data_IF_882583505107
#
_entry.id   IF_882583505107
#
_cell.length_a   1.000
_cell.length_b   1.000
_cell.length_c   1.000
_cell.angle_alpha   90.00
_cell.angle_beta   90.00
_cell.angle_gamma   90.00
#
_symmetry.space_group_name_H-M   'P 1'
#
loop_
_entity.id
_entity.type
_entity.pdbx_description
1 polymer ?
#
# COMPACT_ATOMS: atom_id res chain seq x y z
N UNK A 1 -0.99 3.36 -12.39
CA UNK A 1 -1.33 3.96 -14.24
C UNK A 1 -0.71 2.98 -14.86
N UNK A 2 0.68 2.52 -14.78
CA UNK A 2 1.11 1.69 -15.94
C UNK A 2 0.40 0.22 -16.05
N UNK A 3 -0.11 -0.47 -14.89
CA UNK A 3 -0.37 -2.11 -14.84
C UNK A 3 -1.90 -1.44 -15.06
N UNK A 4 -2.47 -0.67 -15.26
CA UNK A 4 -3.91 -0.72 -16.43
C UNK A 4 -4.04 -0.61 -17.52
N UNK A 5 -3.07 0.43 -17.66
CA UNK A 5 -2.52 0.43 -19.46
C UNK A 5 -1.96 -0.46 -19.76
N UNK A 6 -1.47 -1.94 -19.13
CA UNK A 6 -1.29 -3.06 -19.85
C UNK A 6 -2.64 -3.93 -20.02
N UNK A 7 -3.42 -3.81 -19.76
CA UNK A 7 -4.95 -4.51 -19.17
C UNK A 7 -4.70 -5.52 -18.32
N UNK A 8 -3.77 -5.68 -17.64
CA UNK A 8 -3.71 -6.86 -16.80
C UNK A 8 -5.07 -6.94 -15.73
N UNK A 9 -5.53 -6.03 -15.16
CA UNK A 9 -6.51 -5.90 -14.53
C UNK A 9 -7.68 -7.32 -14.68
N UNK A 10 -8.17 -6.39 -15.69
CA UNK A 10 -9.36 -7.96 -16.45
C UNK A 10 -8.88 -9.57 -15.92
N UNK A 11 -7.49 -10.03 -16.19
CA UNK A 11 -6.87 -11.09 -16.35
C UNK A 11 -6.63 -11.27 -14.56
N UNK A 12 -6.39 -10.60 -14.14
CA UNK A 12 -6.62 -10.62 -12.55
C UNK A 12 -7.50 -11.04 -11.97
N UNK A 13 -8.84 -10.49 -12.34
CA UNK A 13 -10.54 -10.66 -11.94
C UNK A 13 -10.67 -11.85 -12.12
N UNK A 14 -10.47 -12.24 -13.33
CA UNK A 14 -10.98 -13.74 -14.22
C UNK A 14 -9.81 -14.40 -13.12
N UNK A 15 -8.41 -14.15 -12.75
CA UNK A 15 -8.14 -15.39 -11.98
C UNK A 15 -8.44 -15.52 -10.64
N UNK A 16 -8.93 -14.51 -10.07
CA UNK A 16 -9.78 -14.48 -8.67
C UNK A 16 -11.07 -15.02 -9.18
N UNK A 17 -11.68 -15.31 -9.74
CA UNK A 17 -12.98 -15.94 -10.37
C UNK A 17 -13.02 -17.78 -10.19
N UNK A 18 -11.58 -18.08 -10.89
CA UNK A 18 -11.37 -19.02 -11.10
C UNK A 18 -10.16 -19.85 -9.39
N UNK A 19 -9.95 -19.11 -9.19
CA UNK A 19 -8.65 -19.25 -7.52
C UNK A 19 -9.36 -20.28 -7.10
N UNK A 20 -10.59 -20.88 -6.64
CA UNK A 20 -11.73 -21.76 -6.20
C UNK A 20 -10.42 -22.12 -4.31
N UNK A 21 -11.20 -21.17 -4.07
CA UNK A 21 -10.63 -20.92 -2.23
C UNK A 21 -9.42 -20.53 -2.00
N UNK A 22 -8.61 -19.98 -2.79
CA UNK A 22 -6.75 -19.58 -2.86
C UNK A 22 -7.17 -17.83 -2.52
N UNK A 23 -6.74 -17.51 -1.38
CA UNK A 23 -7.16 -16.47 -1.06
C UNK A 23 -5.79 -15.50 -1.97
N UNK A 24 -4.83 -15.67 -2.74
CA UNK A 24 -3.66 -15.05 -3.21
C UNK A 24 -4.50 -13.86 -4.40
N UNK A 25 -5.39 -14.60 -5.21
CA UNK A 25 -5.96 -13.66 -6.42
C UNK A 25 -6.70 -12.81 -5.44
N UNK A 26 -7.28 -12.41 -4.66
CA UNK A 26 -7.86 -11.83 -4.01
C UNK A 26 -7.35 -10.96 -3.58
N UNK A 27 -6.06 -10.91 -3.16
CA UNK A 27 -4.93 -10.13 -2.34
C UNK A 27 -4.69 -9.49 -3.48
N UNK A 28 -4.31 -9.86 -4.42
CA UNK A 28 -3.81 -9.27 -5.77
C UNK A 28 -4.93 -8.02 -6.22
N UNK A 29 -6.19 -8.62 -6.20
CA UNK A 29 -7.73 -7.78 -6.29
C UNK A 29 -7.57 -6.57 -5.19
N UNK A 30 -7.31 -6.66 -4.04
CA UNK A 30 -7.26 -5.90 -2.98
C UNK A 30 -6.51 -5.08 -3.14
N UNK A 31 -4.89 -5.49 -3.65
CA UNK A 31 -4.08 -4.29 -3.65
C UNK A 31 -4.11 -3.26 -4.81
N UNK A 32 -5.12 -3.75 -5.43
CA UNK A 32 -5.15 -2.57 -7.06
C UNK A 32 -6.73 -1.94 -6.58
N UNK A 33 -7.47 -2.03 -5.72
CA UNK A 33 -8.16 -1.66 -5.08
C UNK A 33 -7.33 -0.17 -4.46
N UNK A 34 -6.24 0.45 -3.95
CA UNK A 34 -5.33 1.59 -3.77
C UNK A 34 -5.47 2.53 -4.58
N UNK A 35 -5.78 1.97 -5.73
CA UNK A 35 -5.82 2.92 -6.84
C UNK A 35 -7.09 3.04 -7.72
N UNK A 36 -7.18 4.33 -7.56
CA UNK A 36 -8.99 5.62 -8.26
C UNK A 36 -9.40 4.74 -8.76
N UNK A 37 -8.68 4.33 -10.17
CA UNK A 37 -9.16 4.05 -11.77
C UNK A 37 -9.21 2.54 -11.65
N UNK A 38 -8.43 1.93 -10.97
CA UNK A 38 -8.47 0.07 -11.02
C UNK A 38 -10.10 -0.17 -10.00
N UNK A 39 -9.88 0.60 -8.79
CA UNK A 39 -11.08 0.73 -7.70
C UNK A 39 -12.29 1.17 -8.98
N UNK A 40 -12.42 2.42 -9.84
CA UNK A 40 -13.44 2.60 -10.84
C UNK A 40 -13.95 1.46 -11.72
N UNK A 41 -13.03 0.83 -11.81
CA UNK A 41 -13.00 -0.50 -12.84
C UNK A 41 -13.79 -1.64 -12.28
N UNK A 42 -13.48 -1.86 -11.21
CA UNK A 42 -13.66 -2.91 -10.23
C UNK A 42 -14.91 -2.59 -9.47
N UNK A 43 -15.48 -1.77 -9.21
CA UNK A 43 -16.59 -0.96 -8.61
C UNK A 43 -17.64 -0.95 -9.80
N UNK A 44 -17.44 -1.08 -11.03
CA UNK A 44 -18.55 -1.28 -11.95
C UNK A 44 -18.79 -2.90 -12.50
N UNK A 45 -17.69 -3.88 -12.20
CA UNK A 45 -17.72 -4.91 -12.47
C UNK A 45 -19.02 -5.62 -11.50
N UNK A 46 -19.93 -5.57 -11.71
CA UNK A 46 -21.35 -6.20 -10.56
C UNK A 46 -21.11 -8.05 -10.00
N UNK A 47 -20.59 -8.11 -11.21
CA UNK A 47 -20.61 -9.94 -11.39
C UNK A 47 -19.56 -10.26 -10.48
N UNK A 48 -18.50 -9.27 -10.42
CA UNK A 48 -17.07 -9.69 -9.65
C UNK A 48 -17.35 -9.04 -8.31
N UNK A 49 -18.42 -7.81 -7.73
CA UNK A 49 -18.67 -7.77 -6.76
C UNK A 49 -19.79 -8.14 -6.03
N UNK A 50 -20.62 -9.32 -6.78
CA UNK A 50 -21.69 -10.08 -6.25
C UNK A 50 -20.83 -11.58 -5.53
N UNK A 51 -19.52 -11.87 -6.25
CA UNK A 51 -18.90 -13.06 -6.27
C UNK A 51 -18.25 -12.79 -4.70
N UNK A 52 -17.54 -11.14 -4.98
CA UNK A 52 -16.71 -11.05 -3.18
C UNK A 52 -17.64 -10.92 -2.34
N UNK A 53 -18.46 -10.60 -2.57
CA UNK A 53 -20.07 -10.66 -1.53
C UNK A 53 -20.25 -11.98 -0.49
N UNK A 54 -20.42 -12.85 -1.85
CA UNK A 54 -20.49 -14.39 -1.52
C UNK A 54 -19.37 -14.63 -0.79
N UNK A 55 -18.39 -14.45 -1.01
CA UNK A 55 -17.23 -15.24 -0.17
C UNK A 55 -16.79 -14.72 1.13
N UNK A 56 -17.65 -13.37 1.50
CA UNK A 56 -17.24 -12.75 3.10
C UNK A 56 -17.96 -13.98 3.93
N UNK A 57 -18.99 -14.51 3.44
CA UNK A 57 -18.89 -15.70 3.72
C UNK A 57 -18.49 -17.01 4.09
N UNK A 58 -17.39 -17.22 3.59
CA UNK A 58 -16.42 -18.23 2.78
C UNK A 58 -16.08 -19.00 4.55
N UNK A 59 -16.04 -20.30 4.56
CA UNK A 59 -15.40 -21.11 5.68
C UNK A 59 -14.12 -20.58 5.63
N UNK A 60 -13.41 -20.51 4.59
CA UNK A 60 -12.04 -20.06 4.64
C UNK A 60 -11.89 -18.65 4.97
N UNK A 61 -11.32 -18.42 6.27
CA UNK A 61 -11.07 -17.59 7.22
C UNK A 61 -10.01 -16.11 6.14
N UNK A 62 -9.32 -16.95 5.44
CA UNK A 62 -8.39 -16.11 5.04
C UNK A 62 -8.67 -15.17 3.65
N UNK A 63 -10.00 -16.19 2.67
CA UNK A 63 -10.59 -15.76 1.24
C UNK A 63 -11.33 -14.83 2.17
N UNK A 64 -12.54 -15.31 3.18
CA UNK A 64 -13.42 -14.69 4.25
C UNK A 64 -12.76 -12.72 4.20
N UNK A 65 -11.31 -12.69 5.04
CA UNK A 65 -11.03 -11.79 5.52
C UNK A 65 -10.39 -10.36 4.02
N UNK A 66 -10.03 -11.33 2.90
CA UNK A 66 -9.63 -10.58 1.78
C UNK A 66 -11.35 -9.80 1.19
N UNK A 67 -11.82 -10.77 0.94
CA UNK A 67 -13.72 -10.37 0.85
C UNK A 67 -13.92 -9.30 1.32
N UNK A 68 -13.80 -9.36 2.37
CA UNK A 68 -14.41 -8.18 3.25
C UNK A 68 -13.45 -6.72 3.01
N UNK A 69 -12.12 -7.01 3.35
CA UNK A 69 -11.31 -5.87 2.49
C UNK A 69 -11.31 -4.61 1.19
N UNK A 70 -11.92 -6.10 0.51
CA UNK A 70 -12.26 -5.49 -0.91
C UNK A 70 -13.51 -4.84 -1.09
N UNK A 71 -14.31 -5.03 -0.14
CA UNK A 71 -15.74 -4.27 0.18
C UNK A 71 -15.69 -2.97 0.60
N UNK A 72 -15.06 -3.26 2.14
CA UNK A 72 -14.82 -1.89 2.83
C UNK A 72 -13.92 -1.08 1.94
N UNK A 73 -13.36 -1.06 1.09
CA UNK A 73 -12.55 -0.60 0.44
C UNK A 73 -13.71 0.21 -0.92
N UNK A 74 -14.34 -0.54 -1.30
CA UNK A 74 -15.61 -0.25 -2.36
C UNK A 74 -16.29 0.97 -2.02
N UNK A 75 -16.67 0.23 -0.99
CA UNK A 75 -18.40 0.68 0.20
C UNK A 75 -18.18 1.84 0.89
N UNK A 76 -17.05 1.81 1.42
CA UNK A 76 -16.94 2.44 3.23
C UNK A 76 -15.65 3.22 3.41
N UNK A 77 -14.84 3.52 2.31
CA UNK A 77 -13.61 4.56 2.39
C UNK A 77 -14.03 5.78 2.56
N UNK A 78 -15.06 6.75 2.58
CA UNK A 78 -15.40 7.79 2.36
C UNK A 78 -15.76 8.00 4.39
N UNK A 79 -16.37 7.06 4.99
CA UNK A 79 -16.91 7.23 6.11
C UNK A 79 -15.62 7.39 7.33
N UNK A 80 -14.69 6.96 6.70
CA UNK A 80 -13.40 6.88 8.09
C UNK A 80 -12.34 8.04 7.88
N UNK A 81 -12.43 8.42 6.24
CA UNK A 81 -11.51 9.76 6.52
C UNK A 81 -12.16 10.91 7.38
N UNK A 82 -13.34 10.97 7.17
CA UNK A 82 -13.89 12.32 8.44
C UNK A 82 -13.62 11.73 9.68
N UNK A 83 -13.13 10.53 10.15
CA UNK A 83 -13.02 10.38 11.71
C UNK A 83 -11.53 10.22 11.99
N UNK A 84 -10.54 10.01 11.34
CA UNK A 84 -9.14 10.28 11.14
C UNK A 84 -8.86 12.16 11.63
N UNK A 85 -9.75 12.76 10.69
CA UNK A 85 -9.06 14.31 11.13
C UNK A 85 -9.77 14.89 12.21
N UNK A 86 -10.32 14.38 12.93
CA UNK A 86 -10.35 15.40 14.16
C UNK A 86 -9.60 14.08 15.67
N UNK A 87 -8.99 13.28 15.25
CA UNK A 87 -7.78 12.80 16.02
C UNK A 87 -6.46 13.56 16.43
N UNK A 88 -5.79 14.00 15.22
CA UNK A 88 -4.34 14.74 14.78
C UNK A 88 -4.40 15.91 15.97
N UNK A 89 -4.79 16.54 17.20
CA UNK A 89 -4.25 17.86 17.38
C UNK A 89 -3.83 17.21 18.78
N UNK A 90 -2.79 17.24 18.88
CA UNK A 90 -1.58 17.27 19.73
C UNK A 90 -0.45 16.37 19.39
N UNK A 91 0.42 16.66 18.70
CA UNK A 91 1.58 17.86 19.64
C UNK A 91 2.30 18.66 18.33
N UNK A 92 2.12 19.97 19.02
CA UNK A 92 2.83 21.29 18.33
C UNK A 92 3.75 21.30 19.10
N UNK A 93 5.03 21.75 19.03
CA UNK A 93 6.29 22.37 19.33
C UNK A 93 7.39 21.17 19.39
N UNK A 94 8.51 21.56 18.61
CA UNK A 94 9.33 23.22 18.60
C UNK A 94 10.22 23.72 17.84
N UNK A 95 10.05 24.99 17.03
CA UNK A 95 11.02 25.78 16.64
C UNK A 95 11.05 25.14 14.76
N UNK A 96 10.72 26.35 14.02
CA UNK A 96 11.17 27.30 13.55
C UNK A 96 12.87 26.99 13.09
N UNK A 97 12.90 27.44 11.49
CA UNK A 97 12.51 28.49 10.32
C UNK A 97 12.78 28.09 8.76
N UNK A 98 11.92 28.30 8.38
CA UNK A 98 12.23 28.91 6.82
C UNK A 98 12.36 28.13 4.98
N UNK A 99 11.11 28.81 4.61
CA UNK A 99 10.96 28.60 3.24
C UNK A 99 10.57 27.38 2.25
N UNK A 100 9.57 27.97 1.68
CA UNK A 100 8.58 27.05 1.38
C UNK A 100 9.05 26.61 0.23
N UNK A 101 9.15 25.08 0.04
CA UNK A 101 9.31 23.98 -1.41
C UNK A 101 8.96 23.39 -0.62
N UNK A 102 7.68 22.24 -1.14
CA UNK A 102 7.04 20.93 -0.77
C UNK A 102 8.43 19.80 -0.69
N UNK A 103 9.10 20.17 -0.10
CA UNK A 103 10.23 19.20 0.49
C UNK A 103 9.59 18.55 1.17
N UNK A 104 9.91 17.30 0.59
CA UNK A 104 9.45 15.55 0.70
C UNK A 104 10.60 15.79 1.45
N UNK A 105 10.10 14.76 3.08
CA UNK A 105 11.45 15.05 4.54
C UNK A 105 12.36 13.62 3.96
N UNK A 106 11.90 12.75 3.13
CA UNK A 106 12.88 12.18 2.57
C UNK A 106 13.55 12.40 0.95
N UNK A 107 14.43 12.32 0.81
CA UNK A 107 14.87 11.70 -0.36
C UNK A 107 14.57 10.39 -0.88
N UNK A 108 14.75 9.67 -0.51
CA UNK A 108 14.83 8.30 -1.07
C UNK A 108 13.69 7.48 -0.16
N UNK A 109 12.67 6.42 -0.64
CA UNK A 109 12.22 5.14 0.67
C UNK A 109 13.23 3.91 -0.32
N UNK A 110 13.89 3.20 0.82
CA UNK A 110 14.83 1.57 0.32
C UNK A 110 13.97 0.93 0.43
N UNK A 111 13.13 0.38 -0.86
CA UNK A 111 12.41 -1.26 -0.26
C UNK A 111 13.37 -2.27 -0.45
N UNK A 112 13.23 -3.57 -0.07
CA UNK A 112 14.36 -4.37 0.04
C UNK A 112 13.46 -5.97 0.43
N UNK A 113 13.76 -7.46 0.23
CA UNK A 113 13.45 -8.29 0.73
C UNK A 113 14.47 -9.00 1.96
N UNK A 114 14.21 -9.51 2.86
CA UNK A 114 15.14 -10.06 3.95
C UNK A 114 16.64 -10.50 3.70
N UNK A 115 16.20 -11.12 2.38
CA UNK A 115 17.62 -11.69 2.08
C UNK A 115 18.93 -10.35 2.00
N UNK A 116 18.23 -9.33 1.79
CA UNK A 116 19.28 -8.08 0.94
C UNK A 116 19.29 -7.23 2.02
N UNK A 117 19.05 -7.35 3.58
CA UNK A 117 18.87 -6.59 4.54
C UNK A 117 20.40 -6.35 5.11
N UNK A 118 21.04 -6.99 5.07
CA UNK A 118 22.29 -6.48 5.40
C UNK A 118 22.87 -5.49 4.34
N UNK A 119 22.57 -5.32 3.26
CA UNK A 119 23.40 -4.85 2.33
C UNK A 119 22.51 -3.70 2.05
N UNK A 120 21.39 -3.58 2.23
CA UNK A 120 20.34 -2.22 2.43
C UNK A 120 20.65 -1.59 3.18
N UNK A 121 21.02 -1.75 4.31
CA UNK A 121 21.32 -0.93 5.44
C UNK A 121 22.89 -0.64 5.51
N UNK A 122 23.57 -1.20 4.81
CA UNK A 122 24.88 -0.46 4.49
C UNK A 122 24.88 1.02 3.40
N UNK A 123 23.79 0.37 2.40
CA UNK A 123 23.20 1.51 1.38
C UNK A 123 22.80 2.71 2.29
N UNK A 124 22.00 2.15 3.01
CA UNK A 124 21.66 3.89 3.97
C UNK A 124 22.52 4.30 4.69
N UNK A 125 23.39 3.75 5.74
CA UNK A 125 24.37 4.43 6.13
C UNK A 125 25.29 5.22 5.24
N UNK A 126 25.60 4.33 4.04
CA UNK A 126 26.35 5.13 3.16
C UNK A 126 25.92 6.74 2.62
N UNK A 127 24.33 6.86 2.36
CA UNK A 127 23.63 7.24 2.01
C UNK A 127 23.43 8.95 2.80
N UNK A 128 23.42 8.15 4.20
CA UNK A 128 23.27 9.12 5.60
C UNK A 128 24.45 9.82 5.50
N UNK A 129 25.56 9.30 5.76
CA UNK A 129 27.22 10.01 4.90
C UNK A 129 27.26 10.68 4.62
N UNK A 130 26.23 10.68 3.26
CA UNK A 130 26.50 12.05 1.91
C UNK A 130 25.34 12.92 2.25
N UNK A 131 24.73 12.98 3.11
CA UNK A 131 23.99 14.13 3.43
C UNK A 131 22.26 13.87 2.96
N UNK A 132 22.03 12.53 2.22
CA UNK A 132 21.01 11.92 1.99
C UNK A 132 20.00 11.87 3.15
N UNK A 133 18.69 12.09 2.92
CA UNK A 133 17.90 11.78 4.05
C UNK A 133 16.94 10.67 3.79
N UNK A 134 17.09 9.55 3.73
CA UNK A 134 16.19 8.25 3.40
C UNK A 134 15.05 7.29 4.82
N UNK A 135 14.69 6.90 3.94
CA UNK A 135 13.02 5.90 4.89
C UNK A 135 14.12 4.47 4.52
N UNK A 136 14.30 3.58 5.39
CA UNK A 136 14.50 2.34 5.58
C UNK A 136 13.86 1.62 6.59
N UNK A 137 13.39 0.57 6.44
CA UNK A 137 12.30 0.07 7.56
C UNK A 137 13.73 -1.08 8.06
N UNK A 138 14.20 -0.58 9.10
CA UNK A 138 15.24 -0.99 9.71
C UNK A 138 14.82 -2.01 11.10
N UNK A 139 13.77 -1.59 11.93
CA UNK A 139 13.12 -2.11 12.95
C UNK A 139 11.51 -3.23 12.22
N UNK A 140 12.03 -4.68 12.39
CA UNK A 140 10.81 -5.43 11.89
C UNK A 140 9.47 -4.57 12.26
N UNK A 141 8.91 -4.27 11.20
CA UNK A 141 7.33 -3.18 11.77
C UNK A 141 6.25 -3.65 12.68
N UNK A 142 5.75 -4.04 13.76
CA UNK A 142 4.76 -4.30 13.85
C UNK A 142 3.80 -3.47 13.80
N UNK A 143 3.00 -3.31 13.10
CA UNK A 143 1.56 -2.70 12.92
C UNK A 143 0.71 -2.44 11.64
N UNK A 144 0.74 -1.19 11.37
CA UNK A 144 0.28 -1.04 9.93
C UNK A 144 1.43 -0.51 8.89
N UNK A 145 2.02 -1.73 8.61
CA UNK A 145 3.32 -1.67 7.70
C UNK A 145 2.48 -1.09 6.75
N UNK A 146 1.91 -1.65 6.35
CA UNK A 146 1.11 -0.73 4.65
C UNK A 146 1.13 0.48 4.67
N UNK A 147 0.51 1.58 5.75
CA UNK A 147 0.48 2.76 6.30
C UNK A 147 1.64 3.59 5.81
N UNK A 148 2.51 2.77 6.45
CA UNK A 148 4.36 3.18 7.05
C UNK A 148 4.79 3.61 5.91
N UNK A 149 4.47 2.27 5.05
CA UNK A 149 5.27 2.14 3.31
C UNK A 149 4.57 3.40 2.51
N UNK A 150 2.79 3.26 2.90
CA UNK A 150 2.33 4.42 1.75
C UNK A 150 2.98 5.65 2.04
N UNK A 151 2.86 6.00 3.52
CA UNK A 151 3.70 7.27 4.17
C UNK A 151 4.93 7.26 3.31
N UNK A 152 6.03 6.58 3.48
CA UNK A 152 7.34 6.93 2.92
C UNK A 152 7.25 6.78 1.66
N UNK A 153 6.87 6.32 0.68
CA UNK A 153 6.39 6.30 -0.56
C UNK A 153 6.20 7.96 -0.85
N UNK A 154 4.78 7.97 -0.43
CA UNK A 154 4.35 9.41 -0.62
C UNK A 154 5.48 10.83 -0.23
N UNK A 155 6.12 10.44 1.06
CA UNK A 155 7.04 11.64 1.84
C UNK A 155 8.48 11.21 1.14
N UNK A 156 8.66 10.65 0.45
CA UNK A 156 10.47 10.16 -0.31
C UNK A 156 10.19 10.85 -1.72
N UNK A 157 11.18 11.39 -2.15
CA UNK A 157 10.97 12.12 -3.72
C UNK A 157 11.43 10.71 -4.72
N UNK A 158 11.90 9.94 -4.34
CA UNK A 158 12.49 8.25 -5.17
C UNK A 158 12.25 7.22 -4.33
N UNK A 159 12.26 6.21 -5.21
CA UNK A 159 11.93 4.95 -4.44
C UNK A 159 13.11 3.93 -4.92
N UNK A 160 14.09 3.20 -4.44
CA UNK A 160 14.80 2.81 -4.41
C UNK A 160 14.58 0.97 -4.27
N UNK A 161 14.51 0.25 -5.34
CA UNK A 161 13.65 -1.30 -5.07
C UNK A 161 15.10 -2.54 -5.17
N UNK A 162 15.53 -2.47 -4.44
CA UNK A 162 16.30 -3.62 -4.09
C UNK A 162 15.67 -5.09 -4.15
N UNK A 163 15.49 -5.51 -5.30
CA UNK A 163 15.65 -6.45 -6.00
C UNK A 163 17.05 -7.72 -6.42
N UNK A 164 16.77 -8.92 -6.10
CA UNK A 164 17.57 -9.99 -6.30
C UNK A 164 16.83 -11.02 -6.75
N UNK A 165 17.87 -11.58 -7.79
CA UNK A 165 17.33 -12.52 -8.66
C UNK A 165 18.39 -14.17 -8.31
#
# INVERSE_FOLDING_TARGET
EEVIKQNALPSIIKFAKEANDDPIPLEMVFAMTFNDDAKTIISKDTEFIDYVKELCNSDNKEVAKMAHGIMWKIEDEEKFKQKEEEKTKHEAETTEESSDTESKPYDMMISYCWAQQPLCHKISDRLEQGGYKDWLDRDEMRGSIIECMAEAIERSRFVLICMSS
#
